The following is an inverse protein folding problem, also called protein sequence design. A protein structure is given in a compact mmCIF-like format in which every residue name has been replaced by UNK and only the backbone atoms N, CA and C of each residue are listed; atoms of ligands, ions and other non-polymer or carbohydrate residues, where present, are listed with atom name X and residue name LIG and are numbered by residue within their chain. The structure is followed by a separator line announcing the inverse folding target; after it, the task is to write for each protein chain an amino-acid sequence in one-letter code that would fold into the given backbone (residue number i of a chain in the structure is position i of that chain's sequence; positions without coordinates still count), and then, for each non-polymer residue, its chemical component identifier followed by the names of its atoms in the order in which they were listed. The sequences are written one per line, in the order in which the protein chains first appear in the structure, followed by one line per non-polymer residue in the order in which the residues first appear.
data_IF_659212349574
#
_entry.id   IF_659212349574
#
_cell.length_a   1.000
_cell.length_b   1.000
_cell.length_c   1.000
_cell.angle_alpha   90.00
_cell.angle_beta   90.00
_cell.angle_gamma   90.00
#
_symmetry.space_group_name_H-M   'P 1'
#
loop_
_entity.id
_entity.type
_entity.pdbx_description
1 polymer ?
#
# COMPACT_ATOMS: atom_id res chain seq x y z
N UNK A 1 131.54 29.49 26.20
CA UNK A 1 130.68 29.85 25.18
C UNK A 1 130.64 29.26 23.77
N UNK A 2 131.68 29.71 23.02
CA UNK A 2 131.50 29.21 21.87
C UNK A 2 131.61 27.86 21.26
N UNK A 3 131.87 26.81 21.98
CA UNK A 3 131.99 25.12 22.04
C UNK A 3 130.36 24.70 22.19
N UNK A 4 130.01 25.38 23.29
CA UNK A 4 128.12 24.69 23.05
C UNK A 4 127.26 25.47 22.05
N UNK A 5 128.01 26.33 21.70
CA UNK A 5 127.15 27.19 20.30
C UNK A 5 127.44 26.54 19.14
N UNK A 6 129.03 25.68 18.83
CA UNK A 6 128.80 25.26 17.46
C UNK A 6 128.17 23.65 17.79
N UNK A 7 127.97 22.61 19.00
CA UNK A 7 127.17 22.23 19.13
C UNK A 7 125.94 22.28 18.85
N UNK A 8 125.34 22.96 19.70
CA UNK A 8 123.78 23.32 19.55
C UNK A 8 123.71 23.52 17.83
N UNK A 9 124.49 24.53 17.33
CA UNK A 9 123.85 24.90 15.91
C UNK A 9 124.44 23.51 14.70
N UNK A 10 124.95 22.74 15.54
CA UNK A 10 125.60 21.25 13.98
C UNK A 10 124.12 20.22 14.88
N UNK A 11 123.47 20.53 15.90
CA UNK A 11 122.46 19.20 16.12
C UNK A 11 121.10 20.04 15.35
N UNK A 12 121.08 21.64 15.80
CA UNK A 12 120.22 21.95 15.18
C UNK A 12 120.27 21.78 13.83
N UNK A 13 121.09 22.00 12.99
CA UNK A 13 121.31 21.89 11.82
C UNK A 13 120.83 20.71 11.62
N UNK A 14 121.73 19.50 12.11
CA UNK A 14 121.56 17.72 11.62
C UNK A 14 120.08 17.36 12.32
N UNK A 15 119.12 18.09 13.15
CA UNK A 15 117.87 17.93 13.12
C UNK A 15 116.79 18.67 11.86
N UNK A 16 117.24 19.97 11.44
CA UNK A 16 116.73 20.44 9.79
C UNK A 16 116.87 19.56 9.27
N UNK A 17 118.03 19.28 8.81
CA UNK A 17 118.29 17.98 7.89
C UNK A 17 117.57 16.69 7.59
N UNK A 18 117.60 16.81 8.83
CA UNK A 18 117.12 14.84 9.03
C UNK A 18 115.20 14.60 8.88
N UNK A 19 115.02 15.99 9.54
CA UNK A 19 113.16 16.43 9.80
C UNK A 19 113.09 16.75 8.20
N UNK A 20 113.43 17.45 7.57
CA UNK A 20 113.58 17.59 5.84
C UNK A 20 113.44 16.48 5.07
N UNK A 21 114.82 15.60 5.02
CA UNK A 21 114.72 13.87 4.35
C UNK A 21 113.79 13.40 5.28
N UNK A 22 113.01 13.40 6.22
CA UNK A 22 112.38 12.73 6.39
C UNK A 22 110.44 13.51 5.83
N UNK A 23 110.43 14.54 5.97
CA UNK A 23 109.40 14.99 5.35
C UNK A 23 109.40 15.08 4.18
N UNK A 24 110.94 14.89 3.44
CA UNK A 24 110.46 14.36 1.70
C UNK A 24 110.08 12.98 1.53
N UNK A 25 110.42 12.25 2.52
CA UNK A 25 110.58 10.82 2.10
C UNK A 25 109.03 10.40 2.67
N UNK A 26 108.19 11.36 3.71
CA UNK A 26 106.60 10.79 4.09
C UNK A 26 106.40 11.62 3.03
N UNK A 27 106.30 12.74 2.45
CA UNK A 27 105.63 13.25 1.07
C UNK A 27 105.71 12.34 -0.19
N UNK A 28 106.21 11.71 -0.42
CA UNK A 28 106.99 10.52 -1.11
C UNK A 28 105.79 9.17 -0.91
N UNK A 29 105.80 8.95 0.40
CA UNK A 29 105.06 7.88 0.51
C UNK A 29 103.60 8.28 0.46
N UNK A 30 103.48 9.06 1.57
CA UNK A 30 101.77 9.93 1.31
C UNK A 30 101.46 9.77 -0.59
N UNK A 31 102.31 10.48 -1.07
CA UNK A 31 102.24 11.03 -2.51
C UNK A 31 101.47 9.33 -2.68
N UNK A 32 102.37 8.35 -3.06
CA UNK A 32 102.54 6.66 -3.37
C UNK A 32 101.31 6.48 -3.23
N UNK A 33 100.80 5.83 -1.47
CA UNK A 33 100.09 5.48 -1.27
C UNK A 33 98.45 6.42 -1.21
N UNK A 34 98.35 7.60 -1.48
CA UNK A 34 97.32 8.86 -1.87
C UNK A 34 96.70 8.33 -3.52
N UNK A 35 97.95 8.03 -4.16
CA UNK A 35 97.73 7.56 -5.54
C UNK A 35 96.92 6.36 -5.96
N UNK A 36 97.49 5.51 -5.32
CA UNK A 36 97.31 4.05 -5.20
C UNK A 36 95.83 3.67 -4.56
N UNK A 37 95.64 4.41 -3.64
CA UNK A 37 94.48 4.33 -2.71
C UNK A 37 93.41 5.18 -3.80
N UNK A 38 93.51 6.52 -4.30
CA UNK A 38 92.32 6.54 -5.22
C UNK A 38 92.44 5.50 -6.67
N UNK A 39 93.39 5.38 -7.07
CA UNK A 39 93.10 4.15 -8.21
C UNK A 39 92.69 2.96 -7.70
N UNK A 40 93.06 2.56 -6.68
CA UNK A 40 92.16 1.48 -6.08
C UNK A 40 90.85 1.49 -5.55
N UNK A 41 90.43 2.67 -5.18
CA UNK A 41 88.90 3.08 -4.90
C UNK A 41 88.03 3.32 -6.31
N UNK A 42 88.82 4.18 -7.23
CA UNK A 42 88.01 4.31 -8.60
C UNK A 42 87.40 2.91 -9.52
N UNK A 43 89.03 2.06 -8.82
CA UNK A 43 88.86 0.72 -9.77
C UNK A 43 87.21 0.10 -9.04
N UNK A 44 87.42 -0.32 -7.48
CA UNK A 44 86.26 -0.69 -6.96
C UNK A 44 84.70 -0.22 -7.30
N UNK A 45 84.61 1.33 -7.25
CA UNK A 45 83.67 2.07 -7.63
C UNK A 45 83.04 1.83 -8.97
N UNK A 46 83.66 2.02 -9.48
CA UNK A 46 83.93 1.20 -11.48
C UNK A 46 83.16 -0.14 -11.18
N UNK A 47 83.84 -0.98 -10.75
CA UNK A 47 83.26 -2.26 -10.54
C UNK A 47 81.78 -2.63 -10.07
N UNK A 48 81.76 -1.92 -8.66
CA UNK A 48 80.42 -2.15 -8.15
C UNK A 48 79.33 -1.11 -9.21
N UNK A 49 79.69 -0.26 -9.72
CA UNK A 49 78.38 0.57 -10.44
C UNK A 49 78.22 -0.36 -11.59
N UNK A 50 78.90 -1.36 -12.23
CA UNK A 50 78.80 -2.51 -13.73
C UNK A 50 78.11 -3.52 -12.74
N UNK A 51 78.42 -3.71 -11.67
CA UNK A 51 77.68 -4.99 -11.24
C UNK A 51 76.16 -4.25 -10.98
N UNK A 52 75.77 -3.71 -10.27
CA UNK A 52 74.66 -2.42 -9.92
C UNK A 52 73.88 -2.24 -11.30
N UNK A 53 74.69 -2.35 -12.62
CA UNK A 53 73.72 -1.77 -13.84
C UNK A 53 73.32 -2.49 -14.28
N UNK A 54 74.13 -3.96 -14.16
CA UNK A 54 73.83 -5.59 -14.73
C UNK A 54 72.50 -5.67 -13.98
N UNK A 55 72.33 -5.51 -12.85
CA UNK A 55 71.39 -6.08 -11.66
C UNK A 55 70.29 -5.78 -12.15
N UNK A 56 70.21 -4.25 -12.34
CA UNK A 56 69.35 -3.29 -12.84
C UNK A 56 68.84 -3.78 -14.01
N UNK A 57 69.62 -3.98 -14.88
CA UNK A 57 68.75 -4.31 -16.28
C UNK A 57 68.17 -6.06 -16.34
N UNK A 58 69.06 -6.63 -15.44
CA UNK A 58 68.36 -7.91 -15.44
C UNK A 58 66.94 -8.19 -14.85
N UNK A 59 66.59 -6.81 -13.86
CA UNK A 59 65.53 -6.90 -13.19
C UNK A 59 64.82 -5.88 -13.89
N UNK A 60 64.74 -4.90 -14.75
CA UNK A 60 64.06 -4.49 -15.87
C UNK A 60 63.61 -5.25 -17.11
N UNK A 61 64.36 -6.44 -17.19
CA UNK A 61 63.96 -7.23 -18.05
C UNK A 61 62.92 -8.38 -17.38
N UNK A 62 63.29 -8.55 -16.42
CA UNK A 62 62.27 -9.43 -15.49
C UNK A 62 61.10 -8.77 -15.54
N UNK A 63 60.79 -7.68 -14.76
CA UNK A 63 59.73 -6.98 -14.86
C UNK A 63 58.95 -6.31 -16.00
N UNK A 64 59.68 -6.03 -17.49
CA UNK A 64 58.83 -6.14 -18.81
C UNK A 64 58.24 -7.63 -19.43
N UNK A 65 58.79 -8.89 -18.52
CA UNK A 65 58.05 -10.29 -19.20
C UNK A 65 57.09 -10.45 -18.03
N UNK A 66 56.81 -9.84 -16.68
CA UNK A 66 56.13 -9.92 -16.42
C UNK A 66 54.92 -8.84 -16.31
N UNK A 67 55.31 -8.16 -16.50
CA UNK A 67 54.15 -6.99 -17.27
C UNK A 67 53.71 -7.19 -18.57
N UNK A 68 54.01 -7.95 -19.71
CA UNK A 68 53.72 -8.57 -20.65
C UNK A 68 53.04 -9.85 -20.11
N UNK A 69 53.30 -11.14 -19.32
CA UNK A 69 52.37 -11.67 -19.15
C UNK A 69 51.69 -11.38 -18.39
N UNK A 70 51.56 -10.21 -17.20
CA UNK A 70 50.36 -9.67 -16.37
C UNK A 70 49.10 -8.96 -17.42
N UNK A 71 49.33 -8.57 -18.60
CA UNK A 71 48.64 -8.02 -19.54
C UNK A 71 48.26 -9.05 -20.55
N UNK A 72 48.49 -10.06 -20.45
CA UNK A 72 47.83 -11.00 -20.81
C UNK A 72 46.71 -11.82 -19.97
N UNK A 73 46.43 -11.64 -19.08
CA UNK A 73 45.17 -11.25 -18.00
C UNK A 73 44.27 -10.50 -18.75
N UNK A 74 43.91 -10.75 -20.18
CA UNK A 74 43.43 -9.26 -20.82
C UNK A 74 41.80 -9.62 -20.93
N UNK A 75 41.21 -8.66 -21.97
CA UNK A 75 39.63 -9.34 -22.19
C UNK A 75 39.20 -10.02 -22.15
N UNK A 76 39.82 -10.83 -22.65
CA UNK A 76 39.36 -12.66 -23.12
C UNK A 76 39.22 -13.29 -21.62
N UNK A 77 39.63 -12.82 -21.11
CA UNK A 77 40.10 -14.17 -19.59
C UNK A 77 38.37 -13.30 -19.07
N UNK A 78 38.56 -12.36 -19.19
CA UNK A 78 36.66 -11.47 -18.22
C UNK A 78 35.90 -12.02 -18.97
N UNK A 79 35.64 -11.92 -20.59
CA UNK A 79 34.78 -11.97 -21.43
C UNK A 79 34.32 -14.13 -21.00
N UNK A 80 35.39 -14.30 -20.95
CA UNK A 80 35.34 -16.27 -20.45
C UNK A 80 34.14 -16.62 -19.10
N UNK A 81 35.07 -15.26 -18.30
CA UNK A 81 34.62 -15.45 -16.59
C UNK A 81 32.63 -15.02 -17.00
N UNK A 82 32.89 -14.03 -17.75
CA UNK A 82 31.49 -13.29 -17.74
C UNK A 82 30.55 -14.33 -18.78
N UNK A 83 30.88 -15.09 -19.84
CA UNK A 83 29.98 -15.70 -20.34
C UNK A 83 29.45 -17.12 -19.58
N UNK A 84 31.00 -17.41 -18.56
CA UNK A 84 30.43 -18.39 -17.39
C UNK A 84 29.78 -18.17 -16.58
N UNK A 85 29.65 -17.41 -15.99
CA UNK A 85 28.92 -16.54 -15.29
C UNK A 85 27.33 -16.84 -15.88
N UNK A 86 27.17 -15.70 -16.57
CA UNK A 86 25.75 -15.50 -17.60
C UNK A 86 25.52 -16.97 -18.26
N UNK A 87 25.89 -17.87 -17.78
CA UNK A 87 25.54 -19.49 -18.42
C UNK A 87 24.91 -20.19 -16.79
N UNK A 88 25.54 -19.56 -16.20
CA UNK A 88 25.11 -20.18 -14.61
C UNK A 88 24.15 -19.38 -14.07
N UNK A 89 24.35 -18.30 -14.32
CA UNK A 89 22.90 -17.44 -13.83
C UNK A 89 21.62 -17.18 -14.61
N UNK A 90 21.72 -17.53 -15.88
CA UNK A 90 20.80 -18.01 -16.85
C UNK A 90 20.23 -19.38 -15.98
N UNK A 91 20.78 -20.90 -16.16
CA UNK A 91 20.71 -21.89 -15.46
C UNK A 91 20.27 -22.06 -14.33
N UNK A 92 20.50 -20.99 -13.37
CA UNK A 92 19.61 -20.92 -11.77
C UNK A 92 18.22 -19.96 -11.89
N UNK A 93 18.51 -18.96 -12.41
CA UNK A 93 17.24 -18.38 -12.97
C UNK A 93 16.05 -18.71 -13.59
N UNK A 94 16.28 -19.64 -14.47
CA UNK A 94 15.24 -20.51 -14.98
C UNK A 94 15.11 -21.74 -14.27
N UNK A 95 15.30 -22.40 -13.34
CA UNK A 95 15.34 -23.57 -12.56
C UNK A 95 14.57 -22.07 -11.12
N UNK A 96 14.85 -21.15 -10.64
CA UNK A 96 14.26 -20.55 -9.52
C UNK A 96 12.62 -20.01 -10.75
N UNK A 97 12.75 -19.65 -11.77
CA UNK A 97 11.50 -18.88 -12.43
C UNK A 97 10.58 -20.29 -12.64
N UNK A 98 10.46 -21.80 -12.74
CA UNK A 98 10.17 -22.41 -12.80
C UNK A 98 9.28 -23.19 -11.79
N UNK A 99 10.11 -23.02 -10.56
CA UNK A 99 9.93 -23.32 -9.09
C UNK A 99 8.60 -22.10 -8.78
N UNK A 100 8.80 -21.26 -9.08
CA UNK A 100 7.95 -19.92 -8.60
C UNK A 100 6.64 -19.68 -9.59
N UNK A 101 6.62 -20.58 -10.85
CA UNK A 101 5.76 -20.44 -11.67
C UNK A 101 4.95 -21.48 -11.28
N UNK A 102 5.10 -22.72 -10.62
CA UNK A 102 4.42 -24.09 -9.73
C UNK A 102 3.73 -23.01 -8.48
N UNK A 103 4.50 -22.85 -7.80
CA UNK A 103 3.82 -22.27 -6.70
C UNK A 103 2.82 -20.97 -6.85
N UNK A 104 3.45 -20.50 -7.80
CA UNK A 104 2.03 -19.64 -7.92
C UNK A 104 0.63 -20.35 -8.64
N UNK A 105 0.95 -21.09 -9.72
CA UNK A 105 0.11 -21.88 -10.04
C UNK A 105 -0.92 -22.52 -8.72
N UNK A 106 -0.19 -22.94 -8.06
CA UNK A 106 -0.80 -23.77 -6.58
C UNK A 106 -1.91 -22.71 -5.76
N UNK A 107 -0.85 -21.84 -5.52
CA UNK A 107 -1.62 -20.70 -5.20
C UNK A 107 -2.75 -19.78 -5.78
N UNK A 108 -2.82 -19.71 -6.82
CA UNK A 108 -3.70 -19.37 -7.83
C UNK A 108 -5.26 -20.55 -7.64
N UNK A 109 -4.49 -21.86 -7.55
CA UNK A 109 -5.77 -22.72 -7.75
C UNK A 109 -6.36 -23.18 -6.28
N UNK A 110 -6.13 -22.59 -5.26
CA UNK A 110 -6.07 -22.96 -3.88
C UNK A 110 -6.96 -21.45 -3.58
N UNK A 111 -6.53 -20.58 -3.91
CA UNK A 111 -7.17 -19.18 -4.11
C UNK A 111 -8.41 -19.13 -4.93
N UNK A 112 -8.61 -20.10 -5.96
CA UNK A 112 -9.89 -19.84 -6.64
C UNK A 112 -10.91 -21.53 -6.35
N UNK A 113 -9.83 -21.60 -5.76
CA UNK A 113 -11.27 -22.64 -5.03
C UNK A 113 -11.43 -22.40 -3.71
N UNK A 114 -10.92 -22.17 -3.01
CA UNK A 114 -10.98 -20.67 -1.37
C UNK A 114 -12.38 -20.11 -2.16
N UNK A 115 -12.36 -19.32 -3.07
CA UNK A 115 -13.04 -18.59 -3.34
C UNK A 115 -14.53 -19.32 -4.31
N UNK A 116 -14.33 -19.99 -4.75
CA UNK A 116 -15.41 -21.05 -5.20
C UNK A 116 -16.38 -21.19 -4.35
N UNK A 117 -15.65 -22.00 -3.06
CA UNK A 117 -16.33 -22.21 -2.15
C UNK A 117 -17.38 -20.95 -0.87
N UNK A 118 -16.29 -20.01 -0.88
CA UNK A 118 -17.02 -18.86 -0.42
C UNK A 118 -18.66 -18.38 -1.30
N UNK A 119 -17.96 -18.03 -2.66
CA UNK A 119 -19.58 -18.06 -3.85
C UNK A 119 -20.30 -18.72 -3.39
N UNK A 120 -19.87 -19.88 -3.50
CA UNK A 120 -21.43 -20.88 -3.60
C UNK A 120 -22.06 -20.83 -1.89
N UNK A 121 -20.96 -21.14 -1.02
CA UNK A 121 -21.82 -20.64 0.52
C UNK A 121 -22.84 -19.67 0.07
N UNK A 122 -22.01 -17.91 -0.35
CA UNK A 122 -22.67 -17.09 -0.60
C UNK A 122 -23.96 -17.00 -0.91
N UNK A 123 -23.94 -17.87 -2.03
CA UNK A 123 -25.57 -18.05 -2.87
C UNK A 123 -26.20 -19.24 -2.01
N UNK A 124 -25.87 -20.00 -0.80
CA UNK A 124 -26.63 -21.28 -0.52
C UNK A 124 -27.43 -20.25 0.61
N UNK A 125 -26.57 -19.54 1.26
CA UNK A 125 -27.04 -18.66 2.58
C UNK A 125 -28.26 -17.63 1.62
N UNK A 126 -28.01 -16.94 0.85
CA UNK A 126 -28.73 -15.81 0.00
C UNK A 126 -29.82 -16.35 -0.56
N UNK A 127 -29.76 -18.12 -1.12
CA UNK A 127 -31.42 -18.24 -1.49
C UNK A 127 -32.16 -18.69 -0.38
N UNK A 128 -31.70 -19.32 0.88
CA UNK A 128 -31.91 -19.73 2.06
C UNK A 128 -32.77 -18.57 2.88
N UNK A 129 -32.20 -17.40 3.11
CA UNK A 129 -32.49 -16.00 3.64
C UNK A 129 -33.77 -15.77 2.77
N UNK A 130 -33.58 -15.34 1.54
CA UNK A 130 -34.48 -15.28 0.42
C UNK A 130 -36.12 -16.28 0.59
N UNK A 131 -35.85 -17.34 0.20
CA UNK A 131 -36.79 -18.46 1.06
C UNK A 131 -37.77 -17.70 2.16
N UNK A 132 -36.72 -17.75 3.25
CA UNK A 132 -37.21 -17.15 4.47
C UNK A 132 -38.20 -15.98 4.37
N UNK A 133 -37.27 -14.96 3.70
CA UNK A 133 -37.97 -13.85 3.48
C UNK A 133 -39.88 -13.88 2.32
N UNK A 134 -39.23 -14.78 1.55
CA UNK A 134 -40.25 -14.92 0.90
C UNK A 134 -41.94 -15.23 1.49
N UNK A 135 -41.65 -16.14 2.47
CA UNK A 135 -42.55 -16.82 3.67
C UNK A 135 -43.16 -15.87 4.87
N UNK A 136 -41.80 -14.91 4.96
CA UNK A 136 -42.64 -13.92 5.99
C UNK A 136 -43.20 -12.80 5.52
N UNK A 137 -42.52 -12.78 4.41
CA UNK A 137 -43.88 -11.20 3.50
C UNK A 137 -45.43 -11.81 3.10
N UNK A 138 -45.40 -13.47 2.28
CA UNK A 138 -46.36 -14.06 2.38
C UNK A 138 -47.08 -13.97 3.82
N UNK A 139 -47.08 -14.02 4.70
CA UNK A 139 -47.49 -14.49 6.26
C UNK A 139 -48.01 -12.19 6.69
N UNK A 140 -47.34 -11.80 6.23
CA UNK A 140 -47.48 -10.64 6.19
C UNK A 140 -48.70 -9.45 5.79
N UNK A 141 -48.42 -10.28 4.44
CA UNK A 141 -49.82 -9.74 3.41
C UNK A 141 -50.93 -10.68 3.91
N UNK A 142 -50.90 -12.15 4.07
CA UNK A 142 -51.97 -12.58 4.83
C UNK A 142 -52.50 -11.77 6.11
N UNK A 143 -51.84 -11.76 7.44
CA UNK A 143 -52.42 -10.53 8.33
C UNK A 143 -53.04 -9.54 8.22
N UNK A 144 -51.95 -8.37 6.93
CA UNK A 144 -52.77 -7.05 6.98
C UNK A 144 -54.12 -7.83 6.10
N UNK A 145 -53.84 -8.32 5.04
CA UNK A 145 -55.47 -8.89 4.15
C UNK A 145 -56.73 -9.19 5.62
N UNK A 146 -56.05 -10.44 5.98
CA UNK A 146 -57.39 -10.29 7.32
C UNK A 146 -57.23 -9.57 8.27
N UNK A 147 -56.15 -8.42 8.62
CA UNK A 147 -56.64 -7.11 9.28
C UNK A 147 -57.53 -6.26 8.50
N UNK A 148 -57.53 -6.23 7.29
CA UNK A 148 -58.53 -5.69 6.67
C UNK A 148 -59.83 -6.09 5.99
N UNK A 149 -59.69 -7.42 6.05
CA UNK A 149 -61.35 -8.10 5.98
C UNK A 149 -61.87 -7.90 7.30
N UNK A 150 -61.26 -7.94 8.58
CA UNK A 150 -61.90 -7.84 9.94
C UNK A 150 -62.16 -6.42 10.00
N UNK A 151 -61.67 -5.65 9.71
CA UNK A 151 -62.26 -3.91 9.84
C UNK A 151 -63.09 -4.04 8.87
N UNK A 152 -63.21 -4.41 7.89
CA UNK A 152 -64.85 -4.09 6.63
C UNK A 152 -66.12 -5.02 7.66
N UNK A 153 -65.44 -6.01 8.30
CA UNK A 153 -66.58 -7.16 8.78
C UNK A 153 -67.22 -6.22 10.24
N UNK A 154 -66.11 -5.61 11.21
CA UNK A 154 -66.80 -4.92 12.24
C UNK A 154 -67.68 -3.46 11.91
N UNK A 155 -67.20 -2.75 10.51
CA UNK A 155 -67.61 -1.81 10.32
C UNK A 155 -69.11 -2.22 9.41
N UNK A 156 -69.18 -3.41 9.15
CA UNK A 156 -70.32 -3.66 8.71
C UNK A 156 -71.58 -4.20 10.08
N UNK A 157 -71.23 -5.06 10.80
CA UNK A 157 -71.36 -5.43 12.21
C UNK A 157 -72.43 -4.29 12.47
N UNK A 158 -71.09 -3.05 13.07
CA UNK A 158 -71.36 -1.84 13.76
C UNK A 158 -72.56 -0.85 12.91
N UNK A 159 -72.38 -1.22 11.52
CA UNK A 159 -74.06 -0.23 11.14
C UNK A 159 -75.09 -0.92 11.31
N UNK A 160 -75.06 -2.78 11.06
CA UNK A 160 -76.07 -3.33 11.26
C UNK A 160 -76.86 -3.54 12.75
N UNK A 161 -75.79 -3.21 14.03
CA UNK A 161 -76.74 -2.81 15.43
C UNK A 161 -76.93 -1.44 15.03
N UNK A 162 -76.74 -0.44 14.70
CA UNK A 162 -77.03 1.55 14.27
C UNK A 162 -78.75 1.17 13.92
N UNK A 163 -79.14 0.33 13.43
CA UNK A 163 -80.42 0.28 12.31
C UNK A 163 -80.53 0.63 10.96
N UNK A 164 -78.82 1.34 11.21
CA UNK A 164 -79.48 2.43 9.43
C UNK A 164 -79.41 1.46 8.76
N UNK A 165 -80.45 1.83 7.33
CA UNK A 165 -80.32 1.34 6.26
C UNK A 165 -79.15 1.16 5.53
N UNK A 166 -78.85 -0.17 5.35
CA UNK A 166 -77.67 -0.90 4.70
C UNK A 166 -78.31 -0.93 2.97
N UNK A 167 -77.85 0.41 2.19
CA UNK A 167 -77.47 0.80 1.34
C UNK A 167 -76.25 -0.13 0.62
N UNK A 168 -76.57 -0.67 -0.48
CA UNK A 168 -75.66 -1.30 -1.40
C UNK A 168 -74.20 -0.31 -1.81
N UNK A 169 -74.62 0.78 -2.04
CA UNK A 169 -73.54 1.80 -2.67
C UNK A 169 -72.67 1.51 -0.77
N UNK A 170 -73.15 1.82 0.61
CA UNK A 170 -72.75 2.05 1.65
C UNK A 170 -71.75 0.48 2.09
N UNK A 171 -72.34 -0.62 1.71
CA UNK A 171 -71.56 -1.46 1.96
C UNK A 171 -69.79 -1.35 0.97
N UNK A 172 -70.82 -1.15 -0.47
CA UNK A 172 -69.51 -0.81 -1.31
C UNK A 172 -67.94 -0.22 -1.20
N UNK A 173 -68.75 0.88 -0.61
CA UNK A 173 -67.12 1.88 -0.05
C UNK A 173 -66.67 1.34 1.55
N UNK A 174 -67.46 0.83 2.01
CA UNK A 174 -66.75 0.25 3.16
C UNK A 174 -65.82 -1.00 2.35
N UNK A 175 -66.11 -1.73 1.74
CA UNK A 175 -65.21 -2.96 1.17
C UNK A 175 -64.04 -2.56 0.41
N UNK A 176 -64.32 -1.37 -0.80
CA UNK A 176 -63.50 -0.68 -1.56
C UNK A 176 -62.39 0.27 -0.24
N UNK A 177 -63.08 0.92 0.44
CA UNK A 177 -62.01 1.69 1.34
C UNK A 177 -61.19 1.11 2.27
N UNK A 178 -62.07 -0.41 3.39
CA UNK A 178 -60.80 -1.44 3.29
C UNK A 178 -59.40 -1.93 2.45
N UNK A 179 -60.04 -2.47 1.68
CA UNK A 179 -59.11 -2.88 0.13
C UNK A 179 -58.09 -1.97 0.26
N UNK A 180 -58.34 -0.83 -0.64
CA UNK A 180 -57.80 0.34 -0.44
C UNK A 180 -56.57 0.18 0.33
N UNK A 181 -57.22 0.85 1.75
CA UNK A 181 -55.99 0.53 2.98
C UNK A 181 -55.63 -0.39 2.84
N UNK A 182 -56.01 -1.54 3.20
CA UNK A 182 -55.07 -2.81 3.34
C UNK A 182 -53.93 -3.30 2.25
N UNK A 183 -54.51 -2.47 0.99
CA UNK A 183 -53.10 -2.42 -0.24
C UNK A 183 -52.14 -1.18 -0.16
N UNK A 184 -52.84 0.01 0.86
CA UNK A 184 -51.80 1.14 1.27
C UNK A 184 -50.88 0.44 2.28
N UNK A 185 -50.99 -0.23 3.45
CA UNK A 185 -50.19 -0.62 4.09
C UNK A 185 -49.14 -1.86 3.96
N UNK A 186 -50.01 -2.57 2.62
CA UNK A 186 -48.98 -3.39 1.85
C UNK A 186 -47.72 -2.79 1.49
N UNK A 187 -47.95 -2.12 0.40
CA UNK A 187 -47.28 -1.15 -0.97
C UNK A 187 -45.96 -0.63 0.34
N UNK A 188 -46.64 -0.05 1.37
CA UNK A 188 -45.26 0.63 2.41
C UNK A 188 -44.76 -0.23 2.95
N UNK A 189 -44.99 -2.01 3.95
CA UNK A 189 -44.27 -2.83 4.27
C UNK A 189 -43.25 -2.98 3.02
N UNK A 190 -43.94 -3.12 1.59
CA UNK A 190 -43.34 -3.79 0.50
C UNK A 190 -42.39 -2.98 0.61
N UNK A 191 -42.00 -1.33 0.34
CA UNK A 191 -41.32 -0.66 0.04
C UNK A 191 -39.99 -0.30 1.37
N UNK A 192 -40.65 -0.59 2.21
CA UNK A 192 -39.51 -0.46 3.99
C UNK A 192 -38.83 -1.96 3.92
N UNK A 193 -39.02 -2.61 3.37
CA UNK A 193 -38.94 -4.01 2.70
C UNK A 193 -37.90 -3.85 2.03
N UNK A 194 -37.90 -3.86 0.67
CA UNK A 194 -37.09 -3.36 -0.31
C UNK A 194 -35.87 -2.40 -0.09
N UNK A 195 -36.13 -1.75 1.10
CA UNK A 195 -34.99 -0.38 1.54
C UNK A 195 -34.22 -1.29 2.71
N UNK A 196 -34.36 -1.92 3.58
CA UNK A 196 -33.99 -2.77 4.52
C UNK A 196 -33.41 -3.84 3.60
N UNK A 197 -33.25 -4.59 2.36
CA UNK A 197 -32.83 -5.73 1.86
C UNK A 197 -31.39 -5.31 1.08
N UNK A 198 -31.30 -3.55 1.08
CA UNK A 198 -30.34 -2.84 0.04
C UNK A 198 -29.36 -3.53 0.70
N UNK A 199 -28.13 -3.17 -0.03
CA UNK A 199 -26.71 -3.22 0.71
C UNK A 199 -26.56 -2.13 0.75
N UNK A 200 -25.49 -1.71 1.98
CA UNK A 200 -24.71 -0.74 2.43
C UNK A 200 -24.68 0.42 1.20
N UNK A 201 -23.78 0.12 0.22
CA UNK A 201 -23.00 0.58 -1.07
C UNK A 201 -24.51 1.02 -1.78
N UNK A 202 -25.40 -0.06 -1.80
CA UNK A 202 -26.63 0.52 -2.77
C UNK A 202 -27.80 1.90 -2.23
N UNK A 203 -27.79 1.82 -0.53
CA UNK A 203 -28.18 2.58 0.16
C UNK A 203 -27.76 4.43 0.03
N UNK A 204 -26.19 4.11 0.44
CA UNK A 204 -25.07 5.01 -0.50
C UNK A 204 -25.57 5.70 -1.85
N UNK A 205 -25.54 4.99 -3.00
CA UNK A 205 -26.12 5.47 -3.95
C UNK A 205 -27.23 5.78 -4.21
N UNK A 206 -28.15 5.34 -3.37
CA UNK A 206 -29.61 5.93 -3.10
C UNK A 206 -29.73 7.52 -3.03
N UNK A 207 -28.93 7.46 -1.68
CA UNK A 207 -28.71 8.65 -1.14
C UNK A 207 -28.17 9.78 -2.19
N UNK A 208 -27.04 9.58 -2.55
CA UNK A 208 -26.12 10.39 -3.62
C UNK A 208 -27.06 10.51 -4.83
N UNK A 209 -28.08 9.91 -5.15
CA UNK A 209 -28.99 9.65 -6.50
C UNK A 209 -30.17 10.91 -5.34
N UNK A 210 -30.67 10.94 -4.75
CA UNK A 210 -31.80 11.88 -3.92
C UNK A 210 -30.90 12.97 -3.54
N UNK A 211 -29.76 13.27 -3.40
CA UNK A 211 -28.77 14.39 -2.84
C UNK A 211 -28.97 15.59 -4.62
N UNK A 212 -28.85 14.86 -5.08
CA UNK A 212 -28.81 15.24 -7.09
C UNK A 212 -30.15 15.19 -7.50
N UNK A 213 -31.87 14.50 -7.27
CA UNK A 213 -32.51 14.85 -7.58
C UNK A 213 -33.10 15.60 -6.83
N UNK A 214 -33.40 16.79 -6.79
CA UNK A 214 -33.18 18.03 -5.91
C UNK A 214 -34.98 17.79 -4.66
N UNK A 215 -35.90 17.02 -5.33
CA UNK A 215 -36.82 16.73 -4.61
C UNK A 215 -36.50 16.29 -3.13
N UNK A 216 -35.84 15.06 -3.56
CA UNK A 216 -35.93 13.83 -1.49
C UNK A 216 -34.84 14.50 -1.26
N UNK A 217 -33.78 15.76 -1.16
CA UNK A 217 -33.07 16.14 -0.02
C UNK A 217 -33.68 16.21 0.82
N UNK A 218 -32.88 15.68 2.40
CA UNK A 218 -33.35 15.37 3.70
C UNK A 218 -33.96 16.45 4.81
N UNK A 219 -32.66 17.66 3.94
CA UNK A 219 -33.05 19.45 4.07
C UNK A 219 -33.69 19.97 2.80
N UNK A 220 -34.16 19.55 2.04
CA UNK A 220 -35.44 19.99 1.10
C UNK A 220 -36.78 21.07 1.70
N UNK A 221 -36.78 22.01 0.99
CA UNK A 221 -37.66 22.38 0.94
C UNK A 221 -38.97 22.02 0.71
N UNK A 222 -39.03 20.98 -0.28
CA UNK A 222 -40.37 20.85 -0.52
C UNK A 222 -40.30 19.36 0.47
N UNK A 223 -39.46 18.61 1.23
CA UNK A 223 -39.58 17.22 2.18
C UNK A 223 -40.24 18.35 3.42
N UNK A 224 -39.72 19.10 4.01
CA UNK A 224 -40.01 19.76 5.08
C UNK A 224 -42.15 20.35 4.46
N UNK A 225 -42.34 20.93 3.54
CA UNK A 225 -43.57 21.34 3.11
C UNK A 225 -44.83 20.27 2.94
N UNK A 226 -43.85 18.98 2.02
CA UNK A 226 -44.73 18.08 2.06
C UNK A 226 -44.98 17.46 3.84
N UNK A 227 -44.04 17.30 4.32
CA UNK A 227 -43.84 16.91 6.12
C UNK A 227 -44.74 18.01 6.68
N UNK A 228 -45.43 19.22 6.82
CA UNK A 228 -46.12 20.11 6.65
C UNK A 228 -47.60 20.20 6.15
N UNK A 229 -47.53 19.54 4.74
CA UNK A 229 -49.19 18.94 4.36
C UNK A 229 -49.69 17.97 4.96
N UNK A 230 -48.55 16.94 5.68
CA UNK A 230 -49.09 15.80 6.08
C UNK A 230 -49.56 16.17 7.64
N UNK A 231 -48.57 16.78 8.35
CA UNK A 231 -49.13 17.41 9.58
C UNK A 231 -50.31 17.90 9.52
N UNK A 232 -50.19 18.94 8.63
CA UNK A 232 -51.73 19.70 8.47
C UNK A 232 -52.94 18.94 8.70
N UNK A 233 -52.68 17.77 7.44
CA UNK A 233 -54.13 16.91 6.93
C UNK A 233 -54.34 16.16 8.44
N UNK A 234 -53.09 15.56 9.52
CA UNK A 234 -53.19 14.96 10.54
C UNK A 234 -53.86 15.77 11.59
N UNK A 235 -53.85 17.04 11.56
CA UNK A 235 -54.11 18.07 12.64
C UNK A 235 -55.75 18.31 11.74
N UNK A 236 -55.84 18.34 10.96
CA UNK A 236 -56.92 18.65 10.36
C UNK A 236 -58.20 17.56 11.18
N UNK A 237 -57.35 16.39 10.66
CA UNK A 237 -58.28 14.78 11.12
C UNK A 237 -58.27 14.91 12.68
N UNK A 238 -57.68 15.05 13.53
CA UNK A 238 -57.59 15.08 14.95
C UNK A 238 -57.96 16.03 15.43
N UNK A 239 -58.77 17.95 15.06
CA UNK A 239 -59.27 18.61 15.31
C UNK A 239 -60.38 18.76 14.81
N UNK A 240 -60.93 18.26 13.67
CA UNK A 240 -62.04 18.76 13.58
C UNK A 240 -62.44 17.09 12.65
N UNK A 241 -62.47 15.87 13.46
CA UNK A 241 -62.75 14.71 13.04
C UNK A 241 -63.86 14.50 12.58
N UNK A 242 -65.00 15.47 13.10
CA UNK A 242 -66.52 15.18 12.39
C UNK A 242 -66.41 15.61 11.17
N UNK A 243 -65.67 16.66 11.13
CA UNK A 243 -66.07 17.47 9.77
C UNK A 243 -64.84 16.74 8.07
N UNK A 244 -63.94 16.05 8.81
CA UNK A 244 -63.06 15.22 7.93
C UNK A 244 -64.03 14.09 7.74
N UNK A 245 -64.52 13.53 8.62
CA UNK A 245 -65.33 12.82 8.16
C UNK A 245 -66.56 12.78 7.38
N UNK A 246 -67.09 14.18 7.17
CA UNK A 246 -68.10 14.37 6.36
C UNK A 246 -67.36 14.24 5.19
N UNK A 247 -66.08 15.00 4.85
CA UNK A 247 -65.43 15.26 3.72
C UNK A 247 -65.24 13.66 3.25
N UNK A 248 -64.97 12.52 3.69
CA UNK A 248 -64.43 11.39 3.04
C UNK A 248 -65.87 10.34 3.38
N UNK A 249 -66.73 10.79 4.12
CA UNK A 249 -67.92 9.89 4.34
C UNK A 249 -69.44 10.49 5.02
N UNK A 250 -70.01 11.50 4.18
CA UNK A 250 -71.76 12.06 4.33
C UNK A 250 -72.20 12.21 6.53
N UNK A 251 -72.97 13.57 6.30
CA UNK A 251 -73.14 14.31 7.96
C UNK A 251 -74.25 13.48 8.56
N UNK A 252 -74.16 12.41 9.39
CA UNK A 252 -75.31 12.34 10.40
C UNK A 252 -75.19 11.72 11.80
N UNK A 253 -73.74 12.00 12.08
CA UNK A 253 -73.67 11.29 13.67
C UNK A 253 -72.93 12.47 14.67
N UNK A 254 -73.76 12.44 14.94
CA UNK A 254 -73.32 14.05 16.49
C UNK A 254 -74.68 13.78 16.64
N UNK A 255 -74.64 13.49 17.62
CA UNK A 255 -76.16 13.70 18.59
C UNK A 255 -76.22 15.27 19.39
N UNK A 256 -76.82 16.12 18.93
CA UNK A 256 -76.94 16.90 19.55
C UNK A 256 -77.66 17.30 20.95
N UNK A 257 -76.77 17.62 21.81
CA UNK A 257 -76.97 17.58 23.53
C UNK A 257 -77.54 18.72 23.77
N UNK A 258 -79.05 18.92 23.41
CA UNK A 258 -79.69 19.74 24.44
C UNK A 258 -79.03 19.76 25.28
N UNK A 259 -78.33 21.63 26.38
CA UNK A 259 -78.27 21.70 27.45
C UNK A 259 -79.98 22.89 27.69
N UNK A 260 -80.60 21.60 28.53
CA UNK A 260 -81.93 22.24 29.28
C UNK A 260 -81.55 23.60 30.10
N UNK A 261 -82.55 24.74 29.37
CA UNK A 261 -82.97 25.72 30.58
C UNK A 261 -84.45 26.35 29.15
#
# INVERSE_FOLDING_TARGET
MAWFEKEMDYARESLTQVSQAAIERAGDKLGEVMREGVKHAGDELKEVVQGASQEIDSKLDKISAELHNQRQFTKDDVKELVDYAADKLSAVLDDRIQLMKREISDLVQDRTEYFKREVDNFFIQRQQDLARERRRLAINIALAFVASVAVGAVSLFYKRLDRAPLDMLTVFRIVLGSLAGGYAVYLIASLLRRWLAMAEHKKDMVFLAARYWGWLRPSSVFATFLTLIILAILSLILVFPLETLKLFGRPEWVPMVMPGR
#
